data_IF_487764407441
#
_entry.id   IF_487764407441
#
_cell.length_a   1.000
_cell.length_b   1.000
_cell.length_c   1.000
_cell.angle_alpha   90.00
_cell.angle_beta   90.00
_cell.angle_gamma   90.00
#
_symmetry.space_group_name_H-M   'P 1'
#
loop_
_entity.id
_entity.type
_entity.pdbx_description
1 polymer ?
#
# COMPACT_ATOMS: atom_id res chain seq x y z
N UNK A 1 -17.70 -31.40 48.26
CA UNK A 1 -18.55 -31.32 46.46
C UNK A 1 -17.81 -31.07 45.47
N UNK A 2 -16.77 -31.50 44.72
CA UNK A 2 -16.14 -30.79 43.75
C UNK A 2 -17.16 -29.99 43.09
N UNK A 3 -16.32 -29.29 42.68
CA UNK A 3 -17.31 -28.28 41.21
C UNK A 3 -16.97 -29.58 40.07
N UNK A 4 -18.37 -30.01 39.00
CA UNK A 4 -18.11 -30.75 37.77
C UNK A 4 -17.71 -29.60 36.88
N UNK A 5 -18.44 -28.40 37.13
CA UNK A 5 -17.66 -27.42 36.39
C UNK A 5 -17.65 -26.32 36.02
N UNK A 6 -16.10 -24.99 35.94
CA UNK A 6 -16.36 -24.48 35.83
C UNK A 6 -17.17 -23.27 35.33
N UNK A 7 -17.52 -22.84 35.34
CA UNK A 7 -18.70 -22.02 34.80
C UNK A 7 -18.77 -20.60 35.60
N UNK A 8 -19.12 -19.27 34.30
CA UNK A 8 -18.79 -18.05 34.91
C UNK A 8 -19.35 -17.20 35.34
N UNK A 9 -20.12 -17.93 36.50
CA UNK A 9 -20.67 -17.94 37.47
C UNK A 9 -20.11 -17.86 38.59
N UNK A 10 -19.24 -18.98 39.05
CA UNK A 10 -18.00 -19.45 39.65
C UNK A 10 -16.73 -18.63 39.22
N UNK A 11 -17.20 -17.56 38.65
CA UNK A 11 -15.14 -17.01 37.80
C UNK A 11 -15.71 -15.66 38.29
N UNK A 12 -14.93 -15.12 39.18
CA UNK A 12 -14.70 -13.33 39.26
C UNK A 12 -14.50 -12.29 38.74
N UNK A 13 -14.80 -11.13 38.34
CA UNK A 13 -14.25 -10.35 37.25
C UNK A 13 -12.67 -10.17 37.56
N UNK A 14 -12.12 -10.16 36.58
CA UNK A 14 -10.56 -10.25 36.71
C UNK A 14 -9.80 -11.41 36.75
N UNK A 15 -10.76 -12.24 37.39
CA UNK A 15 -10.07 -13.62 38.21
C UNK A 15 -9.21 -14.72 37.20
N UNK A 16 -9.53 -14.50 35.75
CA UNK A 16 -8.63 -15.29 34.77
C UNK A 16 -7.79 -14.37 34.47
N UNK A 17 -6.51 -14.05 34.20
CA UNK A 17 -5.61 -13.08 33.73
C UNK A 17 -4.92 -13.89 32.77
N UNK A 18 -3.94 -13.12 31.91
CA UNK A 18 -3.15 -13.67 30.62
C UNK A 18 -2.35 -14.50 31.06
N UNK A 19 -1.99 -15.11 32.25
CA UNK A 19 -1.07 -16.16 32.66
C UNK A 19 -2.26 -17.39 32.71
N UNK A 20 -2.97 -16.91 32.93
CA UNK A 20 -4.15 -18.26 33.21
C UNK A 20 -4.30 -19.07 31.80
N UNK A 21 -3.98 -18.09 30.74
CA UNK A 21 -4.41 -18.34 29.66
C UNK A 21 -3.14 -19.26 28.85
N UNK A 22 -3.90 -20.30 28.22
CA UNK A 22 -2.16 -21.07 27.69
C UNK A 22 -1.39 -20.44 26.71
N UNK A 23 -0.09 -19.47 26.24
CA UNK A 23 -0.20 -19.13 24.70
C UNK A 23 -0.13 -19.80 23.68
N UNK A 24 -0.59 -21.26 23.79
CA UNK A 24 -0.88 -22.22 22.61
C UNK A 24 -2.73 -22.17 22.64
N UNK A 25 -3.52 -21.46 23.39
CA UNK A 25 -4.99 -21.37 23.58
C UNK A 25 -5.08 -21.12 22.44
N UNK A 26 -6.43 -21.88 21.56
CA UNK A 26 -7.17 -21.39 20.37
C UNK A 26 -8.24 -20.83 21.06
N UNK A 27 -8.46 -19.36 20.88
CA UNK A 27 -9.58 -18.96 21.12
C UNK A 27 -10.25 -18.90 20.17
N UNK A 28 -11.61 -19.67 19.91
CA UNK A 28 -12.70 -19.69 19.18
C UNK A 28 -13.18 -18.28 18.96
N UNK A 29 -13.62 -18.03 17.66
CA UNK A 29 -14.36 -16.26 17.04
C UNK A 29 -15.64 -16.32 17.97
N UNK A 30 -16.39 -17.69 18.34
CA UNK A 30 -17.40 -17.08 19.19
C UNK A 30 -17.16 -16.54 20.87
N UNK A 31 -15.38 -16.75 20.86
CA UNK A 31 -15.31 -16.27 22.15
C UNK A 31 -14.98 -14.79 22.03
N UNK A 32 -14.57 -14.40 20.70
CA UNK A 32 -14.30 -13.00 20.87
C UNK A 32 -15.81 -12.02 19.99
N UNK A 33 -16.31 -11.35 21.05
CA UNK A 33 -17.88 -11.07 20.80
C UNK A 33 -17.77 -9.80 19.44
N UNK A 34 -18.46 -9.14 18.58
CA UNK A 34 -18.40 -8.24 17.66
C UNK A 34 -17.88 -7.27 18.37
N UNK A 35 -17.02 -6.71 18.11
CA UNK A 35 -16.28 -5.15 17.72
C UNK A 35 -15.78 -5.29 19.38
N UNK A 36 -15.29 -6.69 19.96
CA UNK A 36 -14.23 -6.77 21.08
C UNK A 36 -13.52 -6.31 21.33
N UNK A 37 -12.81 -6.05 19.91
CA UNK A 37 -11.53 -5.66 19.73
C UNK A 37 -11.51 -3.78 19.21
N UNK A 38 -11.26 -2.99 20.06
CA UNK A 38 -12.15 -1.34 19.99
C UNK A 38 -10.72 -0.81 19.19
N UNK A 39 -10.59 0.08 19.29
CA UNK A 39 -9.79 1.42 18.24
C UNK A 39 -8.32 1.13 19.51
N UNK A 40 -8.64 1.72 21.05
CA UNK A 40 -8.05 1.51 21.66
C UNK A 40 -7.04 0.17 22.08
N UNK A 41 -7.73 -0.97 21.10
CA UNK A 41 -7.04 -2.08 21.85
C UNK A 41 -5.57 -2.22 20.47
N UNK A 42 -6.21 -1.19 19.25
CA UNK A 42 -5.57 -0.81 18.24
C UNK A 42 -3.86 -0.03 18.47
N UNK A 43 -4.13 0.92 19.55
CA UNK A 43 -3.63 1.58 19.31
C UNK A 43 -1.80 1.62 18.82
N UNK A 44 -1.57 0.84 19.17
CA UNK A 44 -0.06 0.39 18.20
C UNK A 44 0.07 0.98 16.97
N UNK A 45 -1.01 1.13 16.14
CA UNK A 45 -1.16 1.53 14.79
C UNK A 45 -1.34 3.19 14.57
N UNK A 46 -0.19 3.73 14.02
CA UNK A 46 -0.01 4.96 14.05
C UNK A 46 -0.98 5.29 12.43
N UNK A 47 -1.24 6.67 12.57
CA UNK A 47 -2.40 6.87 11.45
C UNK A 47 -1.35 6.95 10.13
N UNK A 48 -2.45 6.31 8.89
CA UNK A 48 -2.20 5.97 7.51
C UNK A 48 -1.46 4.77 7.57
N UNK A 49 -0.96 4.04 7.98
CA UNK A 49 -0.31 2.35 8.84
C UNK A 49 -1.80 1.29 8.10
N UNK A 50 -1.02 0.94 6.93
CA UNK A 50 -2.06 -0.12 6.32
C UNK A 50 -1.30 -1.34 7.12
N UNK A 51 -2.43 -2.40 7.37
CA UNK A 51 -2.28 -3.80 7.74
C UNK A 51 -2.68 -4.69 6.47
N UNK A 52 -1.33 -5.20 6.13
CA UNK A 52 -0.91 -6.05 4.97
C UNK A 52 -0.35 -7.92 5.27
N UNK A 53 -0.78 -9.04 4.64
CA UNK A 53 0.04 -10.18 4.82
C UNK A 53 1.47 -10.25 4.49
N UNK A 54 2.68 -10.12 5.13
CA UNK A 54 4.23 -10.36 4.62
C UNK A 54 3.99 -11.56 3.66
N UNK A 55 5.60 -12.07 3.58
CA UNK A 55 5.62 -13.22 2.95
C UNK A 55 5.61 -14.83 4.08
N UNK A 56 5.62 -14.38 4.99
CA UNK A 56 5.21 -15.17 5.89
C UNK A 56 3.99 -16.08 6.31
N UNK A 57 2.67 -14.94 5.59
CA UNK A 57 1.66 -15.23 6.22
C UNK A 57 1.32 -14.24 7.23
N UNK A 58 2.09 -13.58 8.13
CA UNK A 58 1.38 -12.95 8.99
C UNK A 58 1.16 -11.01 8.88
N UNK A 59 0.52 -11.12 10.05
CA UNK A 59 -0.04 -9.24 9.69
C UNK A 59 1.59 -9.03 9.64
N UNK A 60 1.02 -7.65 8.83
CA UNK A 60 2.33 -6.52 8.53
C UNK A 60 1.82 -5.13 8.57
N UNK A 61 2.59 -4.11 9.73
CA UNK A 61 2.29 -2.76 9.47
C UNK A 61 2.76 -1.89 8.38
N UNK A 62 2.54 -1.54 6.99
CA UNK A 62 2.80 -1.01 6.32
C UNK A 62 3.15 0.40 6.44
N UNK A 63 4.12 0.89 6.30
CA UNK A 63 4.61 2.36 6.96
C UNK A 63 4.14 3.09 5.90
N UNK A 64 3.96 4.61 6.29
CA UNK A 64 2.89 5.65 6.03
C UNK A 64 3.72 6.26 5.16
N UNK A 65 3.16 6.08 3.96
CA UNK A 65 2.86 7.12 2.84
C UNK A 65 3.58 8.78 2.92
N UNK A 66 4.26 9.37 2.09
CA UNK A 66 4.22 10.66 1.78
C UNK A 66 3.30 11.49 0.99
N UNK A 67 3.23 12.83 0.67
CA UNK A 67 1.98 13.48 0.33
C UNK A 67 2.15 12.74 -1.08
N UNK A 68 1.27 12.47 -2.31
CA UNK A 68 1.25 12.39 -3.37
C UNK A 68 1.52 11.01 -3.83
N UNK A 69 1.19 10.02 -2.64
CA UNK A 69 1.80 8.58 -3.16
C UNK A 69 0.71 7.41 -3.08
N UNK A 70 0.20 6.69 -4.09
CA UNK A 70 -0.82 5.95 -3.71
C UNK A 70 0.02 5.00 -3.90
N UNK A 71 -1.24 3.28 -2.92
CA UNK A 71 -1.04 2.12 -3.20
C UNK A 71 -0.55 1.78 -4.22
N UNK A 72 0.26 0.76 -4.66
CA UNK A 72 0.94 0.29 -5.59
C UNK A 72 0.84 -0.92 -5.30
N UNK A 73 0.77 -2.35 -6.36
CA UNK A 73 1.31 -3.57 -6.16
C UNK A 73 2.25 -3.91 -6.96
N UNK A 74 3.08 -5.04 -6.60
CA UNK A 74 3.59 -5.93 -8.06
C UNK A 74 3.34 -6.98 -8.27
N UNK A 75 2.29 -7.62 -7.56
CA UNK A 75 1.38 -8.76 -7.47
C UNK A 75 1.95 -9.48 -6.16
N UNK A 76 3.01 -9.31 -5.36
CA UNK A 76 3.30 -9.75 -3.99
C UNK A 76 3.02 -9.20 -2.58
N UNK A 77 3.50 -7.84 -2.78
CA UNK A 77 3.46 -7.20 -1.76
C UNK A 77 2.97 -5.62 -2.08
N UNK A 78 1.86 -5.03 -1.26
CA UNK A 78 1.74 -3.66 -1.48
C UNK A 78 2.86 -3.18 -0.77
N UNK A 79 2.82 -1.72 -1.70
CA UNK A 79 3.76 -0.65 -1.22
C UNK A 79 3.08 0.99 -1.88
N UNK A 80 3.86 2.01 -1.27
CA UNK A 80 3.77 3.18 -1.59
C UNK A 80 4.44 3.57 -3.17
N UNK A 81 3.56 3.95 -4.05
CA UNK A 81 4.45 4.20 -5.41
C UNK A 81 4.39 6.06 -5.79
N UNK A 82 4.71 6.47 -6.33
CA UNK A 82 4.28 8.01 -6.93
C UNK A 82 2.80 7.64 -7.81
N UNK A 83 2.10 8.78 -7.73
CA UNK A 83 0.75 8.50 -8.46
C UNK A 83 1.39 7.97 -10.18
N UNK A 84 0.62 7.63 -10.78
CA UNK A 84 0.84 7.37 -12.01
C UNK A 84 0.72 8.48 -12.38
N UNK A 85 1.22 9.45 -13.07
CA UNK A 85 0.95 10.61 -14.01
C UNK A 85 -0.18 10.42 -14.95
N UNK A 86 -1.37 11.20 -14.67
CA UNK A 86 -2.35 11.28 -14.74
C UNK A 86 -2.86 13.16 -15.27
N UNK A 87 -4.16 13.00 -15.54
CA UNK A 87 -4.60 14.55 -16.07
C UNK A 87 -4.78 15.29 -14.74
N UNK A 88 -4.14 16.05 -14.71
CA UNK A 88 -4.39 16.80 -13.58
C UNK A 88 -4.88 18.30 -13.94
N UNK A 89 -6.73 18.70 -13.86
CA UNK A 89 -7.09 19.43 -14.31
C UNK A 89 -7.17 20.58 -12.64
N UNK A 90 -7.60 21.85 -13.20
CA UNK A 90 -8.56 22.50 -12.32
C UNK A 90 -9.84 22.11 -11.55
N UNK A 91 -9.39 21.50 -9.88
CA UNK A 91 -10.67 20.95 -9.33
C UNK A 91 -10.83 19.64 -10.04
N UNK A 92 -12.17 19.48 -10.23
CA UNK A 92 -11.83 17.63 -10.79
C UNK A 92 -12.00 17.50 -12.08
N UNK A 93 -11.24 18.35 -13.00
CA UNK A 93 -11.24 18.49 -14.40
C UNK A 93 -10.08 17.23 -14.33
N UNK A 94 -10.06 16.70 -15.50
CA UNK A 94 -9.43 15.51 -16.16
C UNK A 94 -8.90 15.75 -17.38
N UNK A 95 -8.53 16.88 -17.55
CA UNK A 95 -8.29 17.33 -19.37
C UNK A 95 -6.92 18.24 -19.64
N UNK A 96 -6.24 18.34 -18.49
CA UNK A 96 -4.94 18.81 -18.96
C UNK A 96 -4.21 17.63 -18.21
N UNK A 97 -3.05 17.10 -19.34
CA UNK A 97 -1.69 16.17 -18.85
C UNK A 97 -0.80 17.18 -18.66
N UNK A 98 0.28 16.98 -17.35
CA UNK A 98 1.37 17.23 -17.28
C UNK A 98 2.48 16.53 -17.01
N UNK A 99 3.51 17.28 -18.46
CA UNK A 99 4.72 16.40 -18.17
C UNK A 99 6.29 16.88 -17.24
N UNK A 100 6.60 16.52 -16.73
CA UNK A 100 8.19 16.80 -16.58
C UNK A 100 8.90 17.92 -17.54
N UNK A 101 9.13 18.88 -17.91
CA UNK A 101 10.64 19.28 -18.82
C UNK A 101 11.90 18.81 -19.08
N UNK A 102 12.29 17.48 -17.27
CA UNK A 102 13.58 17.64 -17.72
C UNK A 102 13.74 15.83 -17.59
N UNK A 103 14.22 15.20 -18.25
CA UNK A 103 14.58 13.48 -18.14
C UNK A 103 15.77 13.62 -17.51
N UNK A 104 16.10 12.61 -16.30
CA UNK A 104 16.95 12.76 -15.50
C UNK A 104 17.15 11.29 -15.59
N UNK A 105 16.66 10.63 -16.54
CA UNK A 105 17.29 8.78 -16.13
C UNK A 105 17.15 8.00 -17.67
N UNK A 106 17.67 7.08 -17.77
CA UNK A 106 17.95 6.35 -18.85
C UNK A 106 16.46 6.02 -19.40
N UNK A 107 15.79 6.28 -20.40
CA UNK A 107 14.41 5.79 -21.10
C UNK A 107 14.50 5.51 -22.33
N UNK A 108 13.63 4.08 -22.66
CA UNK A 108 13.86 3.44 -23.91
C UNK A 108 11.75 3.68 -24.08
N UNK A 109 12.02 4.29 -24.81
CA UNK A 109 10.29 4.22 -25.79
C UNK A 109 9.47 3.01 -25.78
N UNK A 110 8.54 2.24 -25.71
CA UNK A 110 8.46 1.04 -25.71
C UNK A 110 8.25 -0.33 -24.83
N UNK A 111 9.44 0.15 -24.24
CA UNK A 111 9.77 -1.23 -22.72
C UNK A 111 9.00 -1.09 -21.78
N UNK A 112 9.01 0.41 -21.47
CA UNK A 112 8.37 0.21 -19.88
C UNK A 112 6.75 -0.02 -19.77
N UNK A 113 6.11 0.50 -21.05
CA UNK A 113 5.23 0.23 -20.93
C UNK A 113 4.15 -1.04 -21.53
N UNK A 114 5.44 -2.07 -22.19
CA UNK A 114 5.49 -3.74 -22.23
C UNK A 114 5.03 -3.81 -23.88
N UNK A 115 4.84 -2.97 -24.65
CA UNK A 115 4.70 -2.72 -25.95
C UNK A 115 5.05 -1.84 -26.90
N UNK A 116 5.61 -2.17 -28.06
CA UNK A 116 5.69 -1.17 -29.34
C UNK A 116 4.79 0.01 -28.40
N UNK A 117 5.10 1.27 -28.19
CA UNK A 117 4.76 1.98 -27.72
C UNK A 117 4.75 3.77 -28.40
N UNK A 118 4.60 5.03 -28.31
CA UNK A 118 4.60 6.29 -28.88
C UNK A 118 4.14 6.99 -27.53
N UNK A 119 5.63 7.97 -27.39
CA UNK A 119 5.17 8.93 -26.42
C UNK A 119 4.99 10.42 -26.86
N UNK A 120 4.28 11.22 -26.25
CA UNK A 120 3.81 12.38 -26.42
C UNK A 120 4.27 13.38 -25.06
N UNK A 121 5.02 14.62 -25.25
CA UNK A 121 5.50 15.67 -24.00
C UNK A 121 4.98 16.65 -24.56
N UNK A 122 4.58 17.68 -23.73
CA UNK A 122 4.81 18.79 -24.02
C UNK A 122 5.28 20.32 -23.68
N UNK A 123 5.91 21.23 -24.84
CA UNK A 123 7.12 22.47 -24.24
C UNK A 123 8.52 21.47 -24.60
N UNK A 124 9.44 22.60 -24.37
CA UNK A 124 11.12 22.05 -24.61
C UNK A 124 11.59 20.98 -23.28
N UNK A 125 11.55 19.78 -24.26
CA UNK A 125 12.36 18.73 -23.31
C UNK A 125 13.57 18.99 -23.00
N UNK A 126 14.60 18.84 -21.97
CA UNK A 126 15.88 18.80 -21.77
C UNK A 126 16.11 17.74 -21.37
N UNK A 127 17.26 17.35 -21.74
CA UNK A 127 17.60 15.60 -21.47
C UNK A 127 18.91 16.04 -20.36
N UNK A 128 18.89 15.51 -19.23
CA UNK A 128 20.26 15.56 -18.59
C UNK A 128 22.02 15.20 -19.25
N UNK A 129 23.28 15.66 -18.76
CA UNK A 129 23.91 15.14 -19.62
C UNK A 129 23.99 13.66 -18.98
N UNK A 130 24.74 12.88 -20.06
CA UNK A 130 25.15 11.37 -19.45
C UNK A 130 23.60 10.85 -19.56
N UNK A 131 22.42 11.57 -19.81
CA UNK A 131 21.31 10.85 -20.00
C UNK A 131 20.69 10.86 -21.56
N UNK A 132 20.45 9.16 -22.00
CA UNK A 132 19.72 8.79 -23.05
C UNK A 132 18.29 8.66 -23.19
N UNK A 133 17.81 8.94 -24.21
CA UNK A 133 16.08 8.83 -24.35
C UNK A 133 16.27 7.87 -25.94
N UNK A 134 16.08 6.95 -26.07
CA UNK A 134 16.09 5.99 -27.16
C UNK A 134 14.85 5.92 -27.29
N UNK A 135 14.48 5.88 -28.49
CA UNK A 135 13.47 5.51 -29.81
C UNK A 135 13.18 4.24 -30.40
N UNK A 136 12.74 3.45 -30.33
CA UNK A 136 12.88 1.84 -30.71
C UNK A 136 12.50 2.05 -32.36
N UNK A 137 12.57 1.40 -33.15
CA UNK A 137 12.29 1.17 -34.62
C UNK A 137 9.99 0.77 -34.26
N UNK A 138 9.88 1.66 -35.60
CA UNK A 138 8.85 1.91 -35.21
C UNK A 138 8.17 2.59 -34.46
N UNK A 139 8.75 3.11 -33.33
CA UNK A 139 8.17 4.50 -32.47
C UNK A 139 8.35 5.43 -32.91
N UNK A 140 7.46 6.19 -32.04
CA UNK A 140 7.25 8.01 -32.25
C UNK A 140 7.53 8.53 -30.90
N UNK A 141 8.42 9.57 -30.56
CA UNK A 141 8.33 10.51 -29.77
C UNK A 141 8.10 12.05 -30.22
N UNK A 142 6.51 12.37 -29.79
CA UNK A 142 6.30 13.77 -30.42
C UNK A 142 6.02 14.60 -29.32
N UNK A 143 6.81 16.01 -29.55
CA UNK A 143 6.94 17.02 -28.49
C UNK A 143 6.22 18.05 -29.13
N UNK A 144 5.10 18.35 -28.72
CA UNK A 144 3.87 19.57 -29.03
C UNK A 144 3.77 20.76 -28.09
#
# INVERSE_FOLDING_TARGET
>A
MALTEVNSSGLKDGEIVNADINASADIAGSKIADNAITLDKMAGLARGKIIYGNSSGDPAALTVGSNGQTLVSDGTDISWGDASAGATGAGSDKIFWENSQTVTQNYTIGDSFGAACNAMSAGPITINNAVTVTINSGETWTIV
#
